data_IF_921656332396
#
_entry.id   IF_921656332396
#
_cell.length_a   1.000
_cell.length_b   1.000
_cell.length_c   1.000
_cell.angle_alpha   90.00
_cell.angle_beta   90.00
_cell.angle_gamma   90.00
#
_symmetry.space_group_name_H-M   'P 1'
#
loop_
_entity.id
_entity.type
_entity.pdbx_description
1 polymer ?
#
# COMPACT_ATOMS: atom_id res chain seq x y z
N UNK A 1 -26.15 12.54 -39.64
CA UNK A 1 -25.63 11.76 -38.39
C UNK A 1 -24.97 12.00 -37.60
N UNK A 2 -25.34 12.80 -36.30
CA UNK A 2 -24.17 13.76 -35.75
C UNK A 2 -24.43 13.02 -34.26
N UNK A 3 -25.02 11.94 -33.77
CA UNK A 3 -24.99 12.28 -32.22
C UNK A 3 -24.21 10.94 -31.61
N UNK A 4 -23.82 10.07 -32.53
CA UNK A 4 -23.42 8.99 -32.28
C UNK A 4 -21.47 9.23 -31.52
N UNK A 5 -20.99 10.01 -31.32
CA UNK A 5 -20.00 11.19 -31.03
C UNK A 5 -20.18 11.83 -29.82
N UNK A 6 -21.00 11.72 -29.35
CA UNK A 6 -21.37 12.07 -27.88
C UNK A 6 -21.50 10.97 -26.61
N UNK A 7 -20.79 10.02 -26.65
CA UNK A 7 -20.85 9.35 -25.19
C UNK A 7 -20.07 9.86 -24.32
N UNK A 8 -20.66 10.48 -23.14
CA UNK A 8 -20.15 11.00 -22.13
C UNK A 8 -18.74 10.07 -21.91
N UNK A 9 -17.97 10.56 -21.79
CA UNK A 9 -16.71 9.48 -21.21
C UNK A 9 -16.60 8.70 -20.25
N UNK A 10 -17.76 9.14 -18.89
CA UNK A 10 -18.34 8.09 -18.15
C UNK A 10 -18.36 6.91 -18.99
N UNK A 11 -19.59 6.64 -19.95
CA UNK A 11 -20.10 5.65 -20.41
C UNK A 11 -19.01 4.99 -21.05
N UNK A 12 -17.92 5.42 -21.36
CA UNK A 12 -16.61 4.98 -22.56
C UNK A 12 -16.35 4.29 -21.30
N UNK A 13 -15.48 4.90 -20.19
CA UNK A 13 -15.40 4.33 -19.05
C UNK A 13 -15.61 3.64 -18.18
N UNK A 14 -17.56 3.19 -18.55
CA UNK A 14 -18.07 2.27 -17.46
C UNK A 14 -17.92 1.09 -18.82
N UNK A 15 -17.75 1.35 -19.93
CA UNK A 15 -17.76 -0.48 -20.96
C UNK A 15 -16.34 -0.87 -20.67
N UNK A 16 -15.33 0.01 -20.82
CA UNK A 16 -13.87 -0.74 -20.56
C UNK A 16 -13.56 -0.99 -19.06
N UNK A 17 -14.35 -0.77 -18.02
CA UNK A 17 -14.68 -1.46 -16.59
C UNK A 17 -15.51 -2.91 -17.35
N UNK A 18 -16.11 -3.22 -17.38
CA UNK A 18 -17.55 -3.94 -18.09
C UNK A 18 -16.49 -4.72 -19.11
N UNK A 19 -15.95 -4.48 -19.74
CA UNK A 19 -15.10 -5.71 -20.67
C UNK A 19 -14.06 -6.08 -19.99
N UNK A 20 -13.28 -5.18 -18.83
CA UNK A 20 -12.08 -5.57 -18.49
C UNK A 20 -12.75 -6.41 -17.13
N UNK A 21 -14.32 -6.53 -16.88
CA UNK A 21 -14.63 -7.55 -15.78
C UNK A 21 -14.79 -8.51 -16.52
N UNK A 22 -15.33 -8.72 -17.57
CA UNK A 22 -16.03 -9.87 -18.32
C UNK A 22 -14.47 -11.00 -18.74
N UNK A 23 -13.67 -10.15 -19.41
CA UNK A 23 -12.35 -10.66 -19.44
C UNK A 23 -11.98 -11.50 -17.83
N UNK A 24 -11.39 -10.77 -17.11
CA UNK A 24 -11.16 -11.68 -15.52
C UNK A 24 -12.00 -12.47 -15.52
N UNK A 25 -13.74 -12.65 -15.25
CA UNK A 25 -14.51 -13.16 -15.12
C UNK A 25 -14.41 -14.53 -15.69
N UNK A 26 -14.25 -14.49 -17.33
CA UNK A 26 -13.82 -15.62 -18.56
C UNK A 26 -12.47 -16.12 -17.86
N UNK A 27 -11.45 -15.44 -17.93
CA UNK A 27 -10.38 -15.85 -17.23
C UNK A 27 -10.30 -16.59 -16.05
N UNK A 28 -11.12 -15.81 -14.88
CA UNK A 28 -10.96 -16.78 -13.50
C UNK A 28 -11.58 -18.36 -14.01
N UNK A 29 -12.80 -18.34 -14.27
CA UNK A 29 -13.49 -19.46 -15.01
C UNK A 29 -12.69 -20.57 -15.37
N UNK A 30 -11.73 -20.11 -16.58
CA UNK A 30 -11.11 -20.64 -17.17
C UNK A 30 -9.73 -21.42 -16.42
N UNK A 31 -9.38 -20.56 -15.72
CA UNK A 31 -8.24 -21.00 -14.51
C UNK A 31 -9.04 -22.10 -13.59
N UNK A 32 -9.96 -21.83 -13.25
CA UNK A 32 -10.54 -22.74 -12.05
C UNK A 32 -10.36 -22.15 -10.88
N UNK A 33 -10.03 -20.47 -10.83
CA UNK A 33 -9.96 -19.60 -9.48
C UNK A 33 -10.63 -19.26 -8.39
N UNK A 34 -11.04 -19.44 -7.40
CA UNK A 34 -12.14 -19.04 -6.49
C UNK A 34 -11.96 -18.01 -6.13
N UNK A 35 -12.05 -16.83 -6.76
CA UNK A 35 -12.14 -15.25 -7.07
C UNK A 35 -13.33 -14.49 -8.32
N UNK A 36 -13.32 -13.84 -7.00
CA UNK A 36 -14.52 -12.90 -7.77
C UNK A 36 -13.67 -12.25 -9.04
N UNK A 37 -14.30 -12.48 -10.41
CA UNK A 37 -13.77 -12.20 -11.53
C UNK A 37 -13.77 -10.35 -11.45
N UNK A 38 -14.28 -9.20 -10.37
CA UNK A 38 -14.18 -8.01 -10.32
C UNK A 38 -12.38 -7.85 -9.82
N UNK A 39 -11.75 -8.62 -9.11
CA UNK A 39 -10.38 -8.64 -8.50
C UNK A 39 -9.87 -8.83 -9.50
N UNK A 40 -10.09 -10.15 -10.28
CA UNK A 40 -9.00 -10.47 -11.80
C UNK A 40 -9.29 -8.99 -12.60
N UNK A 41 -10.53 -8.56 -13.00
CA UNK A 41 -10.39 -7.19 -13.77
C UNK A 41 -10.00 -6.26 -13.66
N UNK A 42 -9.60 -6.00 -12.04
CA UNK A 42 -8.98 -5.29 -11.77
C UNK A 42 -7.05 -5.12 -11.88
N UNK A 43 -6.75 -6.77 -11.26
CA UNK A 43 -5.93 -7.02 -11.30
C UNK A 43 -5.18 -6.79 -13.18
N UNK A 44 -5.77 -6.85 -14.40
CA UNK A 44 -6.03 -7.36 -15.82
C UNK A 44 -5.85 -5.61 -16.19
N UNK A 45 -6.49 -4.48 -15.51
CA UNK A 45 -6.61 -3.47 -15.76
C UNK A 45 -5.01 -2.67 -15.40
N UNK A 46 -4.38 -3.28 -13.79
CA UNK A 46 -2.94 -2.99 -13.68
C UNK A 46 -1.69 -3.24 -14.47
N UNK A 47 -2.02 -4.63 -15.10
CA UNK A 47 -1.26 -5.35 -15.55
C UNK A 47 -1.34 -4.10 -17.19
N UNK A 48 -2.64 -4.34 -17.47
CA UNK A 48 -2.78 -2.94 -18.71
C UNK A 48 -1.64 -1.38 -18.78
N UNK A 49 -2.54 -1.20 -17.45
CA UNK A 49 -1.58 0.15 -16.60
C UNK A 49 -0.38 0.03 -16.76
N UNK A 50 0.29 -0.62 -16.34
CA UNK A 50 1.98 -0.68 -16.15
C UNK A 50 2.39 -1.23 -17.93
N UNK A 51 1.67 -1.81 -18.44
CA UNK A 51 2.30 -1.38 -20.40
C UNK A 51 2.19 0.09 -20.59
N UNK A 52 3.19 0.36 -20.82
CA UNK A 52 2.89 1.95 -21.59
C UNK A 52 2.21 1.89 -23.05
N UNK A 53 2.08 1.33 -23.39
CA UNK A 53 1.06 1.56 -24.61
C UNK A 53 -0.13 1.66 -24.67
N UNK A 54 -0.77 0.81 -23.09
CA UNK A 54 -2.64 0.70 -22.64
C UNK A 54 -2.65 1.76 -21.61
N UNK A 55 -1.74 2.96 -21.48
CA UNK A 55 -1.73 3.67 -20.75
C UNK A 55 -3.65 4.95 -20.58
N UNK A 56 -3.58 4.93 -22.26
CA UNK A 56 -4.95 5.88 -22.32
C UNK A 56 -6.24 5.21 -23.00
N UNK A 57 -6.15 3.92 -22.70
CA UNK A 57 -7.12 2.95 -22.54
C UNK A 57 -7.65 3.47 -20.81
N UNK A 58 -6.45 2.87 -19.78
CA UNK A 58 -6.96 2.64 -18.47
C UNK A 58 -7.51 4.53 -18.05
N UNK A 59 -6.48 5.26 -18.83
CA UNK A 59 -7.01 6.69 -18.48
C UNK A 59 -8.69 6.96 -18.77
N UNK A 60 -9.19 6.66 -19.75
CA UNK A 60 -10.56 6.84 -20.48
C UNK A 60 -11.61 6.14 -19.20
N UNK A 61 -11.11 5.36 -18.54
CA UNK A 61 -11.73 4.27 -17.38
C UNK A 61 -11.83 5.50 -15.84
N UNK A 62 -11.12 5.98 -15.76
CA UNK A 62 -11.05 7.22 -14.55
C UNK A 62 -12.81 7.64 -14.72
N UNK A 63 -12.96 8.38 -15.32
CA UNK A 63 -14.52 8.96 -15.47
C UNK A 63 -15.10 8.59 -15.01
N UNK A 64 -15.60 6.95 -15.09
CA UNK A 64 -16.33 5.96 -14.50
C UNK A 64 -15.98 5.12 -13.25
N UNK A 65 -14.61 4.83 -13.17
CA UNK A 65 -14.00 4.32 -11.58
C UNK A 65 -14.64 5.47 -10.95
N UNK A 66 -14.29 6.63 -11.08
CA UNK A 66 -14.03 7.81 -9.62
C UNK A 66 -15.88 7.44 -8.99
N UNK A 67 -16.67 7.91 -9.45
CA UNK A 67 -17.82 7.78 -8.75
C UNK A 67 -18.54 6.04 -8.42
N UNK A 68 -18.04 4.90 -8.97
CA UNK A 68 -17.77 3.52 -8.43
C UNK A 68 -17.29 3.06 -7.26
N UNK A 69 -16.17 3.92 -6.95
CA UNK A 69 -14.95 4.04 -5.66
C UNK A 69 -15.53 4.69 -4.63
N UNK A 70 -16.28 5.85 -4.78
CA UNK A 70 -17.57 6.71 -4.15
C UNK A 70 -18.50 6.06 -3.17
N UNK A 71 -18.75 5.31 -4.30
CA UNK A 71 -20.55 4.15 -4.04
C UNK A 71 -19.55 2.82 -3.69
N UNK A 72 -18.44 2.46 -3.60
CA UNK A 72 -18.56 1.50 -3.56
C UNK A 72 -19.28 0.45 -3.03
N UNK A 73 -19.47 0.91 -1.56
CA UNK A 73 -20.97 0.01 -0.93
C UNK A 73 -21.40 -0.57 -1.93
N UNK A 74 -22.32 0.16 -2.98
CA UNK A 74 -23.01 -0.63 -4.34
C UNK A 74 -22.45 -1.73 -4.56
N UNK A 75 -21.28 -1.65 -5.16
CA UNK A 75 -20.44 -3.08 -5.35
C UNK A 75 -20.43 -4.02 -4.72
N UNK A 76 -20.31 -3.60 -3.10
CA UNK A 76 -19.86 -4.58 -2.42
C UNK A 76 -21.28 -5.67 -1.42
N UNK A 77 -22.52 -4.70 -1.42
CA UNK A 77 -23.99 -4.80 -1.12
C UNK A 77 -24.02 -6.40 -1.78
N UNK A 78 -24.13 -7.20 -3.36
CA UNK A 78 -24.40 -8.27 -3.71
C UNK A 78 -23.58 -9.41 -3.27
N UNK A 79 -21.98 -9.17 -3.39
CA UNK A 79 -21.36 -9.91 -2.37
C UNK A 79 -21.88 -10.18 -0.96
N UNK A 80 -21.67 -9.68 -0.21
CA UNK A 80 -22.39 -9.50 1.27
C UNK A 80 -23.81 -9.92 1.33
N UNK A 81 -24.39 -9.81 0.50
CA UNK A 81 -26.03 -10.88 0.66
C UNK A 81 -25.98 -12.10 0.17
N UNK A 82 -25.07 -12.00 -0.59
CA UNK A 82 -24.45 -13.81 -1.13
C UNK A 82 -24.31 -14.70 0.29
N UNK A 83 -23.58 -13.76 1.44
CA UNK A 83 -23.16 -14.55 2.40
C UNK A 83 -24.36 -14.47 3.60
N UNK A 84 -25.19 -13.65 3.68
CA UNK A 84 -26.19 -13.39 4.55
C UNK A 84 -27.12 -14.51 4.37
N UNK A 85 -27.53 -14.94 3.05
CA UNK A 85 -27.78 -16.21 2.58
C UNK A 85 -27.83 -17.54 3.16
N UNK A 86 -26.56 -17.67 3.67
CA UNK A 86 -26.05 -18.87 3.72
C UNK A 86 -25.45 -18.84 5.48
N UNK A 87 -26.13 -17.57 6.19
CA UNK A 87 -25.44 -17.28 7.29
C UNK A 87 -25.33 -18.51 8.43
N UNK A 88 -26.78 -19.31 8.23
CA UNK A 88 -27.52 -20.42 8.93
C UNK A 88 -25.97 -21.18 9.24
N UNK A 89 -25.48 -21.37 8.11
CA UNK A 89 -24.36 -23.09 7.77
C UNK A 89 -23.17 -22.26 8.22
N UNK A 90 -22.49 -21.01 8.57
CA UNK A 90 -21.49 -20.44 8.65
C UNK A 90 -21.53 -19.94 10.34
N UNK A 91 -23.19 -19.83 10.90
CA UNK A 91 -22.97 -19.47 12.14
C UNK A 91 -22.78 -21.11 13.26
N UNK A 92 -23.08 -22.44 12.41
CA UNK A 92 -22.92 -23.73 12.54
C UNK A 92 -21.52 -24.04 12.63
N UNK A 93 -20.61 -23.30 11.60
CA UNK A 93 -19.07 -23.66 11.69
C UNK A 93 -18.38 -22.87 11.85
N UNK A 94 -19.53 -21.74 13.08
CA UNK A 94 -18.57 -20.37 12.99
C UNK A 94 -16.96 -20.56 13.59
N UNK A 95 -16.98 -21.16 14.59
CA UNK A 95 -15.75 -21.75 15.44
C UNK A 95 -14.16 -21.93 14.38
N UNK A 96 -14.47 -23.05 13.67
CA UNK A 96 -13.59 -23.49 12.22
C UNK A 96 -13.22 -22.04 11.67
N UNK A 97 -14.21 -21.45 11.45
CA UNK A 97 -14.02 -20.26 10.07
C UNK A 97 -13.34 -18.93 11.16
N UNK A 98 -13.52 -19.09 12.27
CA UNK A 98 -12.68 -17.35 12.82
C UNK A 98 -11.54 -17.99 13.18
N UNK A 99 -11.39 -19.44 13.46
CA UNK A 99 -9.87 -20.18 13.71
C UNK A 99 -9.13 -20.24 12.51
N UNK A 100 -10.06 -20.61 11.45
CA UNK A 100 -9.07 -20.17 9.75
C UNK A 100 -9.04 -18.64 9.68
N UNK A 101 -9.68 -17.91 9.61
CA UNK A 101 -9.76 -16.73 9.40
C UNK A 101 -8.50 -15.86 9.85
N UNK A 102 -8.71 -16.18 11.54
CA UNK A 102 -7.63 -15.37 12.09
C UNK A 102 -6.33 -15.87 11.88
N UNK A 103 -5.71 -17.53 11.97
CA UNK A 103 -5.07 -18.16 11.63
C UNK A 103 -4.29 -17.89 10.46
N UNK A 104 -5.14 -17.53 9.40
CA UNK A 104 -4.60 -17.30 7.94
C UNK A 104 -3.75 -16.13 8.11
N UNK A 105 -5.05 -14.91 8.82
CA UNK A 105 -4.29 -13.58 8.60
C UNK A 105 -3.09 -13.52 9.20
N UNK A 106 -3.16 -14.08 10.48
CA UNK A 106 -1.83 -14.18 11.52
C UNK A 106 -0.25 -14.62 10.64
N UNK A 107 -0.70 -15.76 10.43
CA UNK A 107 0.59 -16.68 9.31
C UNK A 107 0.80 -15.63 8.20
N UNK A 108 0.00 -14.79 7.53
CA UNK A 108 0.11 -13.71 5.98
C UNK A 108 0.97 -13.34 6.92
N UNK A 109 0.62 -12.02 7.94
CA UNK A 109 1.64 -11.00 8.60
C UNK A 109 2.68 -11.33 8.95
N UNK A 110 2.92 -12.52 9.44
CA UNK A 110 4.15 -13.37 10.12
C UNK A 110 5.01 -13.84 8.85
N UNK A 111 4.29 -14.15 7.73
CA UNK A 111 5.20 -14.53 6.53
C UNK A 111 5.66 -13.44 5.82
N UNK A 112 5.29 -12.23 5.47
CA UNK A 112 5.13 -11.06 4.97
C UNK A 112 6.21 -10.42 6.04
N UNK A 113 5.95 -10.51 7.28
CA UNK A 113 7.14 -9.70 7.70
C UNK A 113 8.77 -10.64 7.94
N UNK A 114 8.36 -12.18 7.85
CA UNK A 114 9.56 -12.77 8.15
C UNK A 114 10.67 -12.67 6.34
N UNK A 115 9.82 -12.57 5.23
CA UNK A 115 10.06 -12.40 4.09
C UNK A 115 10.84 -10.64 3.70
N UNK A 116 9.92 -9.88 4.25
CA UNK A 116 10.38 -8.82 4.60
C UNK A 116 11.88 -8.37 5.43
N UNK A 117 11.98 -9.30 6.41
CA UNK A 117 13.58 -9.27 7.28
C UNK A 117 14.94 -10.28 6.64
N UNK A 118 14.14 -11.05 5.73
CA UNK A 118 14.84 -12.01 5.31
C UNK A 118 15.18 -11.07 3.68
N UNK A 119 14.95 -9.95 3.08
CA UNK A 119 15.04 -9.53 1.90
C UNK A 119 16.38 -8.50 2.02
N UNK A 120 16.05 -7.80 3.90
CA UNK A 120 16.76 -6.59 4.71
C UNK A 120 18.27 -7.62 4.93
N UNK A 121 18.23 -8.52 5.37
CA UNK A 121 19.53 -9.31 5.98
C UNK A 121 20.45 -9.82 4.83
N UNK A 122 19.65 -9.73 3.38
CA UNK A 122 20.49 -10.43 2.23
C UNK A 122 20.71 -8.97 1.87
N UNK A 123 20.78 -7.95 2.02
CA UNK A 123 20.99 -6.36 1.00
C UNK A 123 21.90 -6.04 2.41
N UNK A 124 22.43 -6.41 3.46
CA UNK A 124 23.39 -5.95 4.19
C UNK A 124 24.35 -6.79 4.30
N UNK A 125 24.52 -8.14 3.94
CA UNK A 125 25.22 -9.12 3.85
C UNK A 125 26.00 -8.73 2.05
N UNK A 126 24.95 -7.94 1.20
CA UNK A 126 25.81 -7.59 -0.15
C UNK A 126 26.82 -6.53 0.31
N UNK A 127 25.75 -5.59 0.73
CA UNK A 127 26.84 -4.25 1.31
C UNK A 127 28.01 -4.87 1.86
N UNK A 128 27.91 -5.30 3.00
CA UNK A 128 29.53 -5.98 3.65
C UNK A 128 30.49 -6.40 2.82
N UNK A 129 29.92 -7.11 1.61
CA UNK A 129 30.81 -7.88 0.64
C UNK A 129 31.29 -6.86 -0.33
N UNK A 130 31.18 -5.44 -0.70
CA UNK A 130 31.27 -4.67 -1.46
C UNK A 130 32.33 -3.48 -0.43
N UNK A 131 32.73 -3.57 0.51
CA UNK A 131 33.65 -3.10 1.49
C UNK A 131 34.81 -3.89 1.79
N UNK A 132 35.51 -4.40 0.47
CA UNK A 132 37.03 -5.14 0.45
C UNK A 132 37.73 -4.04 0.79
N UNK A 133 38.78 -4.63 1.42
CA UNK A 133 39.86 -3.34 2.21
C UNK A 133 40.11 -2.04 1.33
N UNK A 134 39.58 -1.13 1.41
CA UNK A 134 40.52 0.33 1.00
C UNK A 134 42.10 0.45 1.60
N UNK A 135 42.95 -0.72 0.87
CA UNK A 135 44.28 -0.77 1.04
C UNK A 135 44.90 0.58 0.64
N UNK A 136 44.55 1.67 1.38
CA UNK A 136 45.86 2.81 1.33
C UNK A 136 46.00 2.78 2.83
N UNK A 137 47.30 2.16 2.94
CA UNK A 137 48.45 2.43 4.06
C UNK A 137 48.83 3.83 3.48
N UNK A 138 49.23 4.45 4.92
CA UNK A 138 51.28 4.88 4.95
C UNK A 138 51.38 4.33 6.15
N UNK A 139 52.63 3.22 5.87
CA UNK A 139 53.35 2.83 6.87
C UNK A 139 54.51 4.50 7.01
N UNK A 140 54.27 4.55 8.32
CA UNK A 140 55.18 5.87 8.67
C UNK A 140 54.92 6.17 10.33
N UNK A 141 56.61 6.30 10.77
CA UNK A 141 56.42 5.80 12.57
C UNK A 141 56.35 6.51 13.36
N UNK A 142 55.39 6.05 14.01
CA UNK A 142 55.52 7.36 15.68
C UNK A 142 54.76 6.85 17.05
N UNK A 143 55.30 5.87 17.87
CA UNK A 143 55.14 6.11 18.99
C UNK A 143 53.93 5.32 19.91
N UNK A 144 54.15 4.50 20.98
CA UNK A 144 52.52 4.37 21.62
C UNK A 144 52.46 5.50 22.52
N UNK A 145 51.07 6.15 22.91
CA UNK A 145 51.21 7.04 23.69
C UNK A 145 49.78 6.71 23.96
N UNK A 146 49.16 6.22 24.78
CA UNK A 146 47.64 6.58 25.47
C UNK A 146 48.37 7.04 26.83
N UNK A 147 47.89 7.24 27.75
CA UNK A 147 46.51 8.04 27.99
C UNK A 147 46.20 9.60 27.96
N UNK A 148 45.01 10.09 28.12
CA UNK A 148 44.54 10.63 29.51
C UNK A 148 43.24 11.46 28.80
N UNK A 149 41.54 11.21 29.30
CA UNK A 149 40.87 11.44 29.28
C UNK A 149 39.99 11.46 30.53
N UNK A 150 39.66 12.09 31.47
CA UNK A 150 38.35 12.81 31.02
C UNK A 150 38.16 13.80 31.39
N UNK A 151 37.27 14.84 30.86
CA UNK A 151 36.77 16.52 31.14
C UNK A 151 35.06 15.92 30.51
N UNK A 152 34.44 15.82 31.35
CA UNK A 152 33.11 15.42 31.34
C UNK A 152 32.11 16.80 31.02
N UNK A 153 30.45 16.74 30.38
CA UNK A 153 30.55 17.81 29.65
C UNK A 153 29.92 18.44 30.29
N UNK A 154 29.78 19.72 29.24
CA UNK A 154 28.90 21.03 30.13
C UNK A 154 27.40 20.87 29.78
N UNK A 155 26.46 21.44 31.29
CA UNK A 155 25.83 20.91 31.52
C UNK A 155 24.37 21.89 30.37
N UNK A 156 23.50 21.47 30.24
CA UNK A 156 21.94 22.65 29.38
C UNK A 156 21.98 24.10 30.64
N UNK A 157 22.29 25.31 30.00
CA UNK A 157 21.87 26.22 30.49
C UNK A 157 20.49 26.92 30.86
N UNK A 158 20.21 27.01 32.05
CA UNK A 158 19.16 27.36 32.32
C UNK A 158 17.76 27.89 31.69
N UNK A 159 16.67 28.36 32.02
CA UNK A 159 15.66 29.47 31.29
C UNK A 159 15.55 30.41 32.18
N UNK A 160 15.37 31.71 31.12
CA UNK A 160 15.03 32.82 31.92
C UNK A 160 14.33 33.93 30.74
N UNK A 161 13.34 34.25 30.65
CA UNK A 161 12.49 35.49 31.11
C UNK A 161 11.18 35.28 31.33
N UNK A 162 10.34 35.87 31.88
CA UNK A 162 9.20 35.98 32.46
C UNK A 162 8.63 37.78 32.24
N UNK A 163 8.01 38.42 31.04
CA UNK A 163 7.63 39.12 31.26
C UNK A 163 6.22 39.25 29.92
N UNK A 164 5.61 39.69 30.04
CA UNK A 164 4.73 40.47 30.94
C UNK A 164 3.18 40.53 30.03
N UNK A 165 1.95 41.09 31.12
CA UNK A 165 0.80 40.58 30.27
C UNK A 165 -0.01 41.80 29.54
N UNK A 166 0.15 42.38 28.22
CA UNK A 166 -0.29 43.47 27.72
C UNK A 166 -1.84 43.52 27.50
N UNK A 167 -2.97 44.16 28.02
CA UNK A 167 -4.29 43.79 27.80
C UNK A 167 -4.76 44.54 26.72
N UNK A 168 -6.30 45.02 26.42
CA UNK A 168 -6.82 44.40 25.78
C UNK A 168 -7.85 45.69 24.72
N UNK A 169 -8.60 45.20 23.87
CA UNK A 169 -9.83 45.89 23.12
C UNK A 169 -9.38 46.48 21.72
N UNK A 170 -10.04 45.05 20.85
CA UNK A 170 -10.57 45.69 19.36
C UNK A 170 -11.91 45.50 19.86
N UNK A 171 -12.71 46.48 19.20
CA UNK A 171 -14.21 46.47 18.80
C UNK A 171 -14.83 46.58 17.53
N UNK A 172 -15.30 46.01 16.94
CA UNK A 172 -16.26 46.44 16.17
C UNK A 172 -16.95 47.24 15.26
N UNK A 173 -17.05 48.05 14.23
CA UNK A 173 -17.67 49.00 13.59
C UNK A 173 -17.82 48.80 11.49
#
# INVERSE_FOLDING_TARGET
>A
MSRAVALPPVLLGLVILLVAQLAGSAASELLGLPVPGVVLGLLLLVVLGVVRWTRPVVRAAEPAATPLLQHLQLLFVPPGVGIVLELRTLVENALPLALAVVGSFVAALLVSGWLLQALLRRQDRRRGNGAGPSADGPAGPGGPAAPDGPAAPGGPAAPGDPAGPTAPGQAPA
#
